data_IF_002947747192
#
_entry.id   IF_002947747192
#
_cell.length_a   1.000
_cell.length_b   1.000
_cell.length_c   1.000
_cell.angle_alpha   90.00
_cell.angle_beta   90.00
_cell.angle_gamma   90.00
#
_symmetry.space_group_name_H-M   'P 1'
#
loop_
_entity.id
_entity.type
_entity.pdbx_description
1 polymer ?
#
# COMPACT_ATOMS: atom_id res chain seq x y z
N UNK A 1 -23.88 -136.32 24.72
CA UNK A 1 -23.53 -136.20 22.82
C UNK A 1 -24.27 -134.14 23.22
N UNK A 2 -24.63 -133.79 24.23
CA UNK A 2 -25.36 -132.80 24.35
C UNK A 2 -24.54 -131.29 24.92
N UNK A 3 -23.06 -131.65 25.47
CA UNK A 3 -22.17 -130.89 25.79
C UNK A 3 -21.20 -130.07 25.03
N UNK A 4 -21.17 -130.54 23.44
CA UNK A 4 -20.26 -130.26 22.29
C UNK A 4 -21.67 -129.47 21.62
N UNK A 5 -22.41 -129.53 21.49
CA UNK A 5 -23.39 -128.68 20.85
C UNK A 5 -23.75 -127.61 21.40
N UNK A 6 -23.53 -127.11 22.46
CA UNK A 6 -23.41 -126.05 23.44
C UNK A 6 -22.46 -125.46 22.87
N UNK A 7 -21.36 -126.00 23.51
CA UNK A 7 -20.03 -125.14 23.13
C UNK A 7 -20.00 -124.62 21.92
N UNK A 8 -20.35 -125.67 20.60
CA UNK A 8 -20.54 -125.22 19.38
C UNK A 8 -21.27 -123.46 19.32
N UNK A 9 -22.45 -123.32 20.29
CA UNK A 9 -23.36 -122.82 20.09
C UNK A 9 -22.68 -121.05 20.98
N UNK A 10 -21.97 -121.05 22.18
CA UNK A 10 -21.69 -120.42 22.34
C UNK A 10 -20.43 -119.65 21.65
N UNK A 11 -19.63 -120.56 21.49
CA UNK A 11 -18.47 -120.34 20.25
C UNK A 11 -19.29 -119.44 18.93
N UNK A 12 -20.10 -119.94 18.53
CA UNK A 12 -20.78 -119.01 17.55
C UNK A 12 -21.30 -117.80 17.76
N UNK A 13 -22.23 -117.65 19.08
CA UNK A 13 -23.04 -116.28 19.59
C UNK A 13 -21.29 -115.30 19.72
N UNK A 14 -20.64 -115.93 20.12
CA UNK A 14 -19.15 -114.99 20.31
C UNK A 14 -18.86 -114.93 19.25
N UNK A 15 -18.59 -115.76 18.34
CA UNK A 15 -18.62 -115.04 16.88
C UNK A 15 -18.74 -114.07 15.93
N UNK A 16 -20.54 -114.28 15.88
CA UNK A 16 -21.82 -113.06 16.05
C UNK A 16 -21.09 -111.76 16.68
N UNK A 17 -20.73 -111.94 18.00
CA UNK A 17 -20.71 -110.50 18.73
C UNK A 17 -19.58 -110.04 18.38
N UNK A 18 -18.49 -110.44 17.65
CA UNK A 18 -17.26 -110.42 17.55
C UNK A 18 -16.88 -109.72 15.81
N UNK A 19 -17.59 -110.22 15.21
CA UNK A 19 -18.04 -109.98 13.89
C UNK A 19 -18.72 -108.57 13.67
N UNK A 20 -19.99 -108.13 14.97
CA UNK A 20 -20.78 -107.51 14.67
C UNK A 20 -19.32 -106.04 15.14
N UNK A 21 -19.03 -106.22 16.53
CA UNK A 21 -18.24 -105.47 17.10
C UNK A 21 -16.89 -104.65 15.92
N UNK A 22 -16.87 -105.79 15.36
CA UNK A 22 -15.67 -105.51 14.22
C UNK A 22 -16.15 -104.66 13.34
N UNK A 23 -17.53 -104.90 12.61
CA UNK A 23 -18.30 -104.18 11.93
C UNK A 23 -18.59 -102.63 12.34
N UNK A 24 -18.93 -102.66 13.61
CA UNK A 24 -19.00 -101.33 14.38
C UNK A 24 -17.73 -100.68 14.51
N UNK A 25 -16.83 -101.15 15.01
CA UNK A 25 -15.62 -100.13 15.04
C UNK A 25 -15.42 -99.67 13.56
N UNK A 26 -15.12 -100.62 12.68
CA UNK A 26 -14.54 -100.31 11.19
C UNK A 26 -15.12 -98.98 10.75
N UNK A 27 -16.55 -98.94 10.75
CA UNK A 27 -17.87 -98.44 10.76
C UNK A 27 -17.40 -96.64 11.75
N UNK A 28 -17.07 -96.83 12.57
CA UNK A 28 -16.78 -95.53 13.36
C UNK A 28 -15.39 -95.26 13.13
N UNK A 29 -14.66 -95.83 12.85
CA UNK A 29 -12.90 -95.41 12.30
C UNK A 29 -13.42 -94.73 10.93
N UNK A 30 -13.88 -95.17 9.84
CA UNK A 30 -14.51 -94.49 8.88
C UNK A 30 -15.24 -93.64 8.62
N UNK A 31 -16.13 -93.06 9.90
CA UNK A 31 -16.85 -91.54 10.32
C UNK A 31 -16.17 -90.99 10.82
N UNK A 32 -14.95 -91.17 11.54
CA UNK A 32 -14.24 -90.79 12.33
C UNK A 32 -12.96 -89.97 10.99
N UNK A 33 -12.77 -90.60 10.19
CA UNK A 33 -11.99 -90.18 9.16
C UNK A 33 -12.69 -88.75 8.23
N UNK A 34 -13.68 -89.68 8.05
CA UNK A 34 -14.70 -88.70 7.03
C UNK A 34 -15.24 -87.41 7.41
N UNK A 35 -15.07 -87.11 9.06
CA UNK A 35 -15.35 -85.87 9.82
C UNK A 35 -13.61 -85.16 9.61
N UNK A 36 -12.91 -85.37 9.82
CA UNK A 36 -11.57 -84.83 9.77
C UNK A 36 -11.15 -84.40 8.12
N UNK A 37 -11.44 -85.25 7.49
CA UNK A 37 -11.08 -84.91 5.78
C UNK A 37 -12.40 -83.65 5.25
N UNK A 38 -13.41 -83.51 5.63
CA UNK A 38 -13.82 -82.35 5.34
C UNK A 38 -13.68 -81.22 6.52
N UNK A 39 -13.05 -81.21 7.51
CA UNK A 39 -12.60 -80.08 8.05
C UNK A 39 -11.31 -79.65 7.63
N UNK A 40 -10.28 -80.74 7.21
CA UNK A 40 -9.03 -80.41 6.47
C UNK A 40 -9.38 -79.72 4.62
N UNK A 41 -10.64 -80.11 4.34
CA UNK A 41 -10.90 -79.65 2.44
C UNK A 41 -11.44 -78.50 3.15
N UNK A 42 -11.93 -77.48 3.99
CA UNK A 42 -12.75 -76.43 4.59
C UNK A 42 -11.27 -75.78 5.31
N UNK A 43 -10.47 -75.78 5.71
CA UNK A 43 -9.50 -75.55 6.14
C UNK A 43 -8.19 -75.24 4.81
N UNK A 44 -8.16 -75.77 3.90
CA UNK A 44 -7.29 -75.83 2.84
C UNK A 44 -8.21 -74.81 1.86
N UNK A 45 -10.14 -74.81 1.84
CA UNK A 45 -10.25 -74.00 1.12
C UNK A 45 -9.83 -72.28 1.29
N UNK A 46 -10.40 -72.15 2.47
CA UNK A 46 -9.42 -70.94 3.58
C UNK A 46 -8.70 -70.25 3.79
N UNK A 47 -7.30 -71.13 4.02
CA UNK A 47 -6.23 -71.07 3.01
C UNK A 47 -6.18 -70.53 1.42
N UNK A 48 -6.45 -71.11 0.67
CA UNK A 48 -6.41 -70.42 -0.79
C UNK A 48 -7.61 -69.13 -0.59
N UNK A 49 -8.45 -68.33 0.08
CA UNK A 49 -8.68 -67.51 -0.44
C UNK A 49 -8.38 -66.59 0.95
N UNK A 50 -7.59 -66.57 1.90
CA UNK A 50 -6.13 -66.04 2.57
C UNK A 50 -5.22 -65.63 1.60
N UNK A 51 -4.78 -66.35 0.75
CA UNK A 51 -3.66 -66.12 0.03
C UNK A 51 -3.84 -65.74 -1.22
N UNK A 52 -5.14 -65.90 -1.47
CA UNK A 52 -5.86 -64.48 -2.81
C UNK A 52 -5.99 -62.80 -2.23
N UNK A 53 -6.62 -63.13 -0.78
CA UNK A 53 -7.29 -61.92 -0.33
C UNK A 53 -5.72 -61.12 0.06
N UNK A 54 -4.17 -61.58 0.28
CA UNK A 54 -3.02 -61.35 0.71
C UNK A 54 -2.42 -60.51 -0.57
N UNK A 55 -2.46 -61.63 -1.56
CA UNK A 55 -2.46 -61.09 -3.20
C UNK A 55 -2.84 -59.92 -3.78
N UNK A 56 -4.52 -59.94 -3.20
CA UNK A 56 -4.88 -58.73 -4.26
C UNK A 56 -4.83 -56.95 -2.79
N UNK A 57 -4.57 -57.63 -1.63
CA UNK A 57 -3.88 -56.06 -0.47
C UNK A 57 -2.68 -56.01 -1.42
N UNK A 58 -2.06 -57.18 -0.87
CA UNK A 58 -0.54 -56.56 -1.62
C UNK A 58 -0.48 -55.43 -2.86
N UNK A 59 -1.29 -56.04 -3.98
CA UNK A 59 -1.36 -55.42 -5.39
C UNK A 59 -2.19 -53.70 -4.60
N UNK A 60 -3.38 -54.01 -3.85
CA UNK A 60 -3.95 -52.67 -3.82
C UNK A 60 -3.13 -51.66 -3.19
N UNK A 61 -1.48 -51.93 -2.22
CA UNK A 61 -1.29 -51.24 -1.68
C UNK A 61 0.26 -50.80 -2.67
N UNK A 62 0.13 -51.44 -3.65
CA UNK A 62 1.46 -50.74 -4.60
C UNK A 62 1.18 -50.04 -5.28
N UNK A 63 -0.67 -49.86 -5.83
CA UNK A 63 -1.01 -49.56 -6.58
C UNK A 63 -1.29 -48.01 -5.75
N UNK A 64 -1.70 -47.86 -4.78
CA UNK A 64 -2.06 -46.71 -3.57
C UNK A 64 -0.17 -46.17 -3.35
N UNK A 65 0.89 -47.07 -3.12
CA UNK A 65 2.00 -46.17 -3.05
C UNK A 65 2.39 -45.72 -3.99
N UNK A 66 1.61 -46.30 -5.72
CA UNK A 66 2.22 -45.92 -6.67
C UNK A 66 1.82 -43.98 -6.78
N UNK A 67 0.10 -44.12 -6.57
CA UNK A 67 -0.25 -42.89 -6.50
C UNK A 67 0.31 -41.94 -5.80
N UNK A 68 0.49 -42.45 -4.23
CA UNK A 68 1.17 -41.39 -3.85
C UNK A 68 2.44 -41.13 -3.90
N UNK A 69 2.83 -41.43 -4.28
CA UNK A 69 4.53 -41.01 -5.32
C UNK A 69 3.97 -39.70 -6.50
N UNK A 70 3.47 -40.33 -7.15
CA UNK A 70 3.24 -39.59 -8.30
C UNK A 70 2.52 -38.27 -7.61
N UNK A 71 1.53 -38.24 -6.48
CA UNK A 71 0.89 -37.11 -6.04
C UNK A 71 1.80 -36.15 -5.64
N UNK A 72 3.08 -36.91 -5.17
CA UNK A 72 3.95 -36.73 -4.30
C UNK A 72 4.71 -35.15 -5.24
N UNK A 73 5.30 -35.95 -6.57
CA UNK A 73 6.11 -35.27 -7.43
C UNK A 73 5.05 -34.18 -8.22
N UNK A 74 4.44 -33.96 -8.12
CA UNK A 74 3.23 -33.40 -8.48
C UNK A 74 3.37 -32.37 -7.65
N UNK A 75 3.10 -32.13 -6.70
CA UNK A 75 3.17 -31.42 -5.64
C UNK A 75 4.34 -30.42 -5.53
N UNK A 76 5.15 -31.05 -5.53
CA UNK A 76 6.70 -30.61 -5.55
C UNK A 76 6.85 -29.73 -7.07
N UNK A 77 6.22 -30.59 -8.05
CA UNK A 77 6.40 -29.46 -8.94
C UNK A 77 5.71 -28.20 -9.32
N UNK A 78 4.15 -28.43 -8.49
CA UNK A 78 3.51 -27.32 -8.50
C UNK A 78 4.20 -26.20 -7.24
N UNK A 79 4.76 -26.77 -6.65
CA UNK A 79 5.60 -25.95 -5.25
C UNK A 79 6.74 -25.44 -5.77
N UNK A 80 7.83 -26.06 -6.80
CA UNK A 80 8.57 -25.29 -7.54
C UNK A 80 8.34 -24.14 -8.45
N UNK A 81 7.60 -24.42 -9.05
CA UNK A 81 6.60 -23.32 -9.92
C UNK A 81 6.11 -22.04 -9.28
N UNK A 82 5.37 -22.52 -8.28
CA UNK A 82 4.78 -21.11 -7.47
C UNK A 82 5.79 -20.81 -6.74
N UNK A 83 7.14 -21.03 -6.42
CA UNK A 83 8.07 -20.30 -5.83
C UNK A 83 9.21 -19.35 -6.34
N UNK A 84 8.96 -20.11 -7.99
CA UNK A 84 9.68 -19.25 -8.97
C UNK A 84 8.44 -17.85 -9.33
N UNK A 85 7.22 -18.57 -9.61
CA UNK A 85 6.24 -17.41 -10.00
C UNK A 85 6.35 -16.56 -8.72
N UNK A 86 6.50 -16.64 -7.35
CA UNK A 86 6.36 -15.67 -6.19
C UNK A 86 7.92 -14.94 -6.28
N UNK A 87 8.72 -15.29 -6.64
CA UNK A 87 9.80 -14.63 -6.86
C UNK A 87 10.09 -13.63 -8.04
N UNK A 88 9.30 -14.02 -9.18
CA UNK A 88 9.33 -13.10 -10.51
C UNK A 88 8.54 -11.82 -10.12
N UNK A 89 7.27 -12.26 -9.41
CA UNK A 89 6.44 -11.41 -8.55
C UNK A 89 6.72 -10.14 -8.43
N UNK A 90 7.88 -10.60 -6.91
CA UNK A 90 8.59 -9.78 -5.59
C UNK A 90 9.69 -8.80 -6.63
N UNK A 91 10.25 -9.18 -7.77
CA UNK A 91 11.13 -8.83 -8.14
C UNK A 91 10.32 -7.63 -9.44
N UNK A 92 9.27 -7.89 -10.05
CA UNK A 92 8.30 -7.21 -10.82
C UNK A 92 7.90 -5.83 -9.73
N UNK A 93 7.21 -6.43 -8.72
CA UNK A 93 6.47 -5.22 -7.62
C UNK A 93 7.84 -4.55 -7.30
N UNK A 94 8.97 -5.00 -6.67
CA UNK A 94 9.89 -4.21 -6.70
C UNK A 94 10.04 -2.75 -7.86
N UNK A 95 10.00 -3.77 -8.90
CA UNK A 95 11.02 -2.63 -9.80
C UNK A 95 9.55 -1.48 -9.86
N UNK A 96 8.57 -1.97 -10.22
CA UNK A 96 7.74 -1.00 -10.21
C UNK A 96 7.60 0.24 -8.68
N UNK A 97 7.55 -0.27 -7.65
CA UNK A 97 7.95 0.34 -6.68
C UNK A 97 8.95 1.82 -7.01
N UNK A 98 10.25 1.38 -7.12
CA UNK A 98 11.71 2.19 -7.38
C UNK A 98 11.15 2.86 -8.94
N UNK A 99 10.32 2.30 -9.56
CA UNK A 99 10.22 3.41 -10.80
C UNK A 99 8.73 4.55 -10.28
N UNK A 100 7.62 4.36 -9.55
CA UNK A 100 6.97 5.15 -8.76
C UNK A 100 7.46 6.12 -7.96
N UNK A 101 8.40 5.51 -7.05
CA UNK A 101 9.40 6.49 -6.12
C UNK A 101 9.93 7.82 -6.95
N UNK A 102 10.68 6.79 -7.79
CA UNK A 102 11.54 8.00 -8.97
C UNK A 102 10.59 9.05 -9.73
N UNK A 103 9.42 8.38 -10.27
CA UNK A 103 8.71 9.24 -10.76
C UNK A 103 7.79 10.22 -9.66
N UNK A 104 7.35 9.99 -8.87
CA UNK A 104 7.09 11.17 -7.63
C UNK A 104 8.00 12.35 -7.08
N UNK A 105 8.86 11.53 -7.19
CA UNK A 105 9.66 12.26 -6.90
C UNK A 105 10.66 13.61 -7.84
N UNK A 106 10.55 13.10 -9.07
CA UNK A 106 10.65 14.25 -10.64
C UNK A 106 9.42 15.04 -9.89
N UNK A 107 8.24 14.51 -10.22
CA UNK A 107 6.87 15.51 -9.81
C UNK A 107 7.01 16.26 -8.56
N UNK A 108 7.68 16.00 -7.33
CA UNK A 108 7.65 16.47 -5.94
C UNK A 108 8.62 17.76 -6.51
N UNK A 109 9.82 17.75 -7.31
CA UNK A 109 11.14 18.33 -7.29
C UNK A 109 10.45 19.60 -8.49
N UNK A 110 9.55 19.27 -9.29
CA UNK A 110 9.22 19.85 -10.35
C UNK A 110 8.08 21.05 -9.50
N UNK A 111 7.17 20.05 -8.86
CA UNK A 111 5.90 21.05 -8.00
C UNK A 111 7.04 22.31 -7.33
N UNK A 112 7.85 22.19 -6.68
CA UNK A 112 8.82 22.56 -5.94
C UNK A 112 9.45 23.48 -6.29
N UNK A 113 9.55 23.78 -7.66
CA UNK A 113 10.51 24.49 -8.05
C UNK A 113 9.40 25.56 -9.13
N UNK A 114 8.61 25.32 -9.27
CA UNK A 114 6.87 26.15 -9.92
C UNK A 114 6.62 27.08 -8.50
N UNK A 115 6.83 26.10 -7.37
CA UNK A 115 6.23 26.80 -6.06
C UNK A 115 7.31 28.10 -5.44
N UNK A 116 8.83 27.43 -5.58
CA UNK A 116 9.79 28.98 -5.77
C UNK A 116 9.43 29.83 -6.36
N UNK A 117 9.72 29.36 -7.47
CA UNK A 117 9.28 30.76 -9.05
C UNK A 117 7.78 31.65 -8.43
N UNK A 118 6.82 30.79 -8.25
CA UNK A 118 5.71 31.42 -7.67
C UNK A 118 5.68 32.64 -6.27
N UNK A 119 6.31 32.04 -5.65
CA UNK A 119 6.85 32.89 -4.00
C UNK A 119 7.82 34.33 -4.43
N UNK A 120 8.34 33.56 -5.24
CA UNK A 120 9.46 35.13 -5.62
C UNK A 120 8.67 35.94 -6.76
N UNK A 121 8.00 35.62 -6.95
CA UNK A 121 7.06 36.65 -8.34
C UNK A 121 6.11 37.25 -7.30
N UNK A 122 5.56 36.71 -6.39
CA UNK A 122 4.71 37.00 -5.21
C UNK A 122 5.23 38.04 -4.47
N UNK A 123 6.61 37.83 -4.12
CA UNK A 123 7.06 39.21 -3.56
C UNK A 123 7.50 40.11 -3.72
N UNK A 124 7.89 40.08 -4.85
CA UNK A 124 8.16 41.22 -6.16
C UNK A 124 7.01 41.96 -6.26
N UNK A 125 5.98 41.22 -6.66
CA UNK A 125 4.35 42.14 -6.73
C UNK A 125 4.36 42.84 -5.44
N UNK A 126 4.37 41.80 -3.82
CA UNK A 126 3.83 42.95 -2.99
C UNK A 126 4.74 43.72 -2.56
N UNK A 127 6.22 43.73 -2.81
CA UNK A 127 7.73 44.93 -3.44
C UNK A 127 7.02 46.08 -3.90
N UNK A 128 6.22 45.79 -5.15
CA UNK A 128 6.09 47.10 -6.01
C UNK A 128 4.46 47.29 -5.83
N UNK A 129 3.73 46.72 -4.98
CA UNK A 129 2.33 47.13 -4.47
C UNK A 129 2.75 48.31 -3.47
N UNK A 130 3.50 47.69 -2.66
CA UNK A 130 3.87 48.44 -1.69
C UNK A 130 4.55 50.14 -2.20
N UNK A 131 5.75 49.83 -2.79
CA UNK A 131 6.10 51.32 -3.35
C UNK A 131 4.92 52.06 -4.16
N UNK A 132 4.02 51.65 -5.01
CA UNK A 132 2.94 52.05 -5.49
C UNK A 132 1.83 52.75 -4.62
N UNK A 133 1.84 52.05 -3.49
CA UNK A 133 1.21 52.44 -2.11
C UNK A 133 1.38 53.84 -1.63
N UNK A 134 2.77 53.67 -1.57
CA UNK A 134 3.64 54.99 -0.54
C UNK A 134 3.62 55.85 -1.81
N UNK A 135 3.32 55.97 -3.07
CA UNK A 135 3.46 56.49 -4.13
C UNK A 135 1.75 57.73 -4.19
N UNK A 136 1.20 56.98 -4.09
CA UNK A 136 -0.43 57.31 -4.44
C UNK A 136 -0.27 57.95 -2.81
N UNK A 137 0.04 57.68 -1.55
CA UNK A 137 -0.30 58.46 -0.03
C UNK A 137 0.75 59.60 -0.40
N UNK A 138 1.97 59.77 -0.74
CA UNK A 138 2.66 61.01 -1.03
C UNK A 138 1.47 61.91 -2.79
N UNK A 139 0.79 61.22 -3.36
CA UNK A 139 0.10 61.81 -4.23
C UNK A 139 -1.05 62.67 -3.62
N UNK A 140 -1.74 61.29 -2.86
CA UNK A 140 -2.83 62.01 -1.87
C UNK A 140 -2.69 63.28 -1.50
N UNK A 141 -1.93 63.24 -0.33
CA UNK A 141 -1.03 64.32 0.46
C UNK A 141 -0.97 65.66 -0.50
N UNK A 142 0.23 65.20 -1.41
CA UNK A 142 0.02 67.00 -2.39
C UNK A 142 -1.50 67.16 -2.74
N UNK A 143 -2.34 66.61 -3.42
CA UNK A 143 -3.72 66.51 -3.84
C UNK A 143 -4.62 67.58 -2.60
N UNK A 144 -4.48 66.49 -1.76
CA UNK A 144 -4.91 67.03 -0.36
C UNK A 144 -4.84 69.15 -0.39
N UNK A 145 -3.67 69.07 -0.12
CA UNK A 145 -2.91 70.38 -0.23
C UNK A 145 -3.35 71.27 -0.91
N UNK A 146 -3.65 70.53 -2.69
CA UNK A 146 -3.85 71.70 -3.20
C UNK A 146 -5.27 71.70 -3.71
N UNK A 147 -6.22 70.86 -3.02
CA UNK A 147 -7.74 71.13 -2.46
C UNK A 147 -7.81 72.13 -1.67
N UNK A 148 -6.86 72.25 -0.88
CA UNK A 148 -7.22 73.48 0.28
C UNK A 148 -7.00 74.29 -0.48
N UNK A 149 -6.33 75.04 -1.34
CA UNK A 149 -6.13 76.25 -2.43
C UNK A 149 -7.69 76.52 -3.04
N UNK A 150 -8.48 75.85 -3.39
CA UNK A 150 -9.69 75.72 -4.00
C UNK A 150 -11.02 75.76 -3.03
N UNK A 151 -10.69 75.61 -1.51
CA UNK A 151 -11.81 76.23 -0.56
C UNK A 151 -11.91 76.79 -0.23
N UNK A 152 -13.18 77.48 -0.79
CA UNK A 152 -13.77 78.95 -0.16
C UNK A 152 -14.01 79.48 1.20
N UNK A 153 -13.43 78.19 1.86
CA UNK A 153 -14.20 78.75 3.42
C UNK A 153 -12.86 78.82 4.58
N UNK A 154 -11.30 79.05 3.56
CA UNK A 154 -10.18 78.92 4.20
C UNK A 154 -9.79 80.10 3.71
N UNK A 155 -9.12 81.31 4.41
CA UNK A 155 -9.02 82.51 4.12
C UNK A 155 -7.56 82.41 3.35
N UNK A 156 -7.69 82.69 1.72
CA UNK A 156 -6.12 82.54 1.21
C UNK A 156 -4.63 82.96 1.44
N UNK A 157 -4.74 83.49 2.54
CA UNK A 157 -3.33 83.75 3.56
C UNK A 157 -2.65 82.45 4.64
N UNK A 158 -3.71 81.97 5.17
CA UNK A 158 -3.54 80.85 5.77
C UNK A 158 -2.94 79.82 4.78
N UNK A 159 -3.76 79.84 3.68
CA UNK A 159 -3.12 78.45 2.69
C UNK A 159 -1.58 78.98 2.01
N UNK A 160 -1.54 79.88 1.79
CA UNK A 160 -0.08 80.64 1.35
C UNK A 160 1.02 79.93 2.53
N UNK A 161 0.41 80.56 3.84
CA UNK A 161 1.73 80.26 5.09
C UNK A 161 1.94 78.74 5.03
N UNK A 162 0.87 77.76 4.83
CA UNK A 162 1.16 76.82 4.81
C UNK A 162 2.07 75.73 3.50
N UNK A 163 1.84 76.95 2.08
CA UNK A 163 3.07 76.45 1.27
C UNK A 163 3.94 76.83 1.10
N UNK A 164 4.04 78.11 1.65
CA UNK A 164 5.57 78.99 1.74
C UNK A 164 6.61 78.29 2.51
N UNK A 165 7.67 77.80 1.34
CA UNK A 165 8.53 77.50 2.58
C UNK A 165 10.04 78.44 2.84
N UNK A 166 10.52 78.38 4.16
CA UNK A 166 10.94 79.54 5.06
C UNK A 166 11.37 80.13 3.99
N UNK A 167 12.23 79.60 2.95
CA UNK A 167 12.67 80.57 1.89
C UNK A 167 11.90 81.55 0.96
N UNK A 168 10.79 81.57 0.51
CA UNK A 168 9.68 82.37 0.02
C UNK A 168 9.41 83.53 0.97
N UNK A 169 9.24 83.06 2.40
CA UNK A 169 8.74 83.74 3.06
C UNK A 169 9.80 85.23 3.73
N UNK A 170 11.52 84.29 4.06
CA UNK A 170 12.03 85.56 4.03
C UNK A 170 12.93 86.37 2.45
N UNK A 171 12.48 85.81 1.48
CA UNK A 171 12.23 86.20 0.45
C UNK A 171 11.86 87.25 0.16
N UNK A 172 9.73 87.81 0.46
CA UNK A 172 9.61 88.61 0.38
C UNK A 172 9.81 89.52 1.25
N UNK A 173 10.52 89.05 2.49
CA UNK A 173 10.86 90.04 3.47
C UNK A 173 11.98 91.10 3.34
N UNK A 174 12.95 90.18 2.84
CA UNK A 174 14.45 91.08 1.80
C UNK A 174 14.24 91.80 0.70
N UNK A 175 12.98 92.00 -0.30
CA UNK A 175 12.09 92.35 -1.04
C UNK A 175 11.60 93.78 -0.73
N UNK A 176 10.39 93.21 0.44
CA UNK A 176 9.81 94.78 1.28
C UNK A 176 10.74 95.54 2.07
N UNK A 177 12.20 95.17 2.56
CA UNK A 177 12.77 95.72 2.84
C UNK A 177 13.75 96.59 1.86
N UNK A 178 13.22 96.40 0.59
CA UNK A 178 14.29 96.89 -0.21
C UNK A 178 15.41 97.05 -1.16
N UNK A 179 15.41 95.31 -0.59
CA UNK A 179 17.10 94.68 -1.05
C UNK A 179 16.97 94.45 -2.93
N UNK A 180 17.67 94.86 -3.56
CA UNK A 180 17.46 94.01 -5.16
C UNK A 180 17.44 92.59 -5.54
N UNK A 181 15.98 92.54 -6.12
CA UNK A 181 15.67 90.84 -6.35
C UNK A 181 16.92 90.23 -7.00
N UNK A 182 17.96 90.70 -7.59
CA UNK A 182 18.93 89.65 -7.85
C UNK A 182 19.94 89.53 -6.64
N UNK A 183 19.73 89.95 -5.64
CA UNK A 183 20.87 90.08 -4.54
C UNK A 183 19.91 88.79 -3.06
N UNK A 184 18.65 88.88 -3.35
CA UNK A 184 17.47 88.13 -2.82
C UNK A 184 17.76 86.33 -3.84
N UNK A 185 18.20 85.97 -4.86
CA UNK A 185 18.11 85.09 -5.98
C UNK A 185 19.99 84.47 -5.35
N UNK A 186 20.21 85.39 -5.63
CA UNK A 186 21.79 85.00 -4.91
C UNK A 186 22.23 84.67 -3.43
N UNK A 187 20.68 84.87 -2.52
CA UNK A 187 21.28 84.61 -1.18
C UNK A 187 20.12 83.37 -0.78
N UNK A 188 19.05 83.60 -1.00
CA UNK A 188 18.31 82.22 -0.73
C UNK A 188 18.02 81.14 -2.23
N UNK A 189 18.94 81.12 -2.67
CA UNK A 189 19.00 80.06 -4.20
C UNK A 189 17.71 80.37 -4.73
N UNK A 190 17.00 81.35 -4.74
CA UNK A 190 15.65 81.18 -5.89
C UNK A 190 16.29 81.42 -7.16
N UNK A 191 15.22 80.88 -8.14
CA UNK A 191 15.20 81.56 -9.55
C UNK A 191 14.46 83.02 -9.61
N UNK A 192 15.23 83.18 -10.57
CA UNK A 192 15.31 85.06 -10.72
C UNK A 192 13.35 85.28 -11.47
N UNK A 193 12.78 84.23 -12.07
CA UNK A 193 11.12 84.37 -11.84
C UNK A 193 10.42 84.22 -11.02
N UNK A 194 10.77 83.52 -10.09
CA UNK A 194 10.01 83.55 -8.68
C UNK A 194 10.38 84.53 -7.56
N UNK A 195 11.65 84.68 -7.57
CA UNK A 195 11.73 86.57 -7.20
C UNK A 195 10.74 87.58 -8.03
N UNK A 196 11.22 87.60 -8.77
CA UNK A 196 10.07 88.90 -9.48
C UNK A 196 8.87 88.50 -9.29
N UNK A 197 7.97 86.74 -9.64
CA UNK A 197 6.39 87.04 -9.25
C UNK A 197 6.31 87.76 -7.87
N UNK A 198 7.16 86.84 -6.43
CA UNK A 198 7.12 87.38 -5.33
C UNK A 198 7.03 89.26 -5.25
N UNK A 199 7.95 90.28 -6.18
CA UNK A 199 7.95 90.98 -6.18
C UNK A 199 6.37 92.03 -6.67
N UNK A 200 5.83 91.31 -7.67
CA UNK A 200 4.99 91.83 -8.58
C UNK A 200 3.89 91.38 -7.52
N UNK A 201 3.64 90.54 -6.43
CA UNK A 201 2.64 90.41 -5.80
C UNK A 201 2.89 91.66 -4.27
N UNK A 202 2.36 92.64 -4.70
CA UNK A 202 2.04 93.58 -3.93
C UNK A 202 0.83 93.60 -2.61
#
# INVERSE_FOLDING_TARGET
MNSIAIVLCIGFIFLIIQSIFITFCLRWLASGKRKRDKEFAILDAERGQLIEMQSALAREVQDAKKLANETLNKLRIIGSEAHAEWEDVTKKINSVLLEVDKHSGMILEDNLSKLAMRSMSLEKIMKDASQINEKILENTRKAQKILKLFDTNVPNEEIFKEIQSDKYLEAKKLLSDGIDASAVVKKLGLSMSEVLLLSAYR
#
